data_IF_091381722106
#
_entry.id   IF_091381722106
#
_cell.length_a   1.000
_cell.length_b   1.000
_cell.length_c   1.000
_cell.angle_alpha   90.00
_cell.angle_beta   90.00
_cell.angle_gamma   90.00
#
_symmetry.space_group_name_H-M   'P 1'
#
loop_
_entity.id
_entity.type
_entity.pdbx_description
1 polymer ?
#
# COMPACT_ATOMS: atom_id res chain seq x y z
N UNK A 1 4.89 -26.19 32.25
CA UNK A 1 5.53 -26.01 30.79
C UNK A 1 3.71 -26.33 30.04
N UNK A 2 4.04 -25.38 29.15
CA UNK A 2 2.98 -25.80 27.74
C UNK A 2 2.70 -26.56 27.45
N UNK A 3 1.46 -27.77 27.21
CA UNK A 3 1.47 -28.88 26.66
C UNK A 3 0.31 -28.46 25.50
N UNK A 4 1.06 -29.30 24.19
CA UNK A 4 0.22 -29.16 22.93
C UNK A 4 -1.37 -30.45 23.15
N UNK A 5 -2.16 -29.96 22.73
CA UNK A 5 -3.66 -29.95 23.57
C UNK A 5 -4.11 -31.12 21.78
N UNK A 6 -3.02 -31.65 20.73
CA UNK A 6 -3.02 -32.35 19.77
C UNK A 6 -2.60 -34.20 20.48
N UNK A 7 -3.48 -34.85 20.13
CA UNK A 7 -3.41 -36.16 21.10
C UNK A 7 -3.13 -36.11 22.28
N UNK A 8 -2.48 -37.32 22.46
CA UNK A 8 -2.38 -37.75 23.86
C UNK A 8 -0.78 -37.52 24.87
N UNK A 9 -0.77 -36.53 25.30
CA UNK A 9 0.02 -36.46 26.13
C UNK A 9 0.66 -36.62 27.45
N UNK A 10 2.08 -37.50 27.50
CA UNK A 10 2.50 -38.30 28.53
C UNK A 10 3.20 -37.01 29.71
N UNK A 11 3.07 -36.77 30.94
CA UNK A 11 3.48 -35.85 31.86
C UNK A 11 3.66 -36.70 33.12
N UNK A 12 5.36 -36.98 32.99
CA UNK A 12 5.98 -37.72 34.25
C UNK A 12 6.11 -36.88 35.18
N UNK A 13 6.24 -37.03 36.70
CA UNK A 13 6.50 -36.58 37.47
C UNK A 13 6.32 -37.68 38.89
N UNK A 14 7.82 -36.76 39.59
CA UNK A 14 7.90 -37.35 40.93
C UNK A 14 6.91 -37.42 42.21
N UNK A 15 7.09 -38.66 42.52
CA UNK A 15 6.26 -38.85 44.10
C UNK A 15 7.47 -38.95 45.22
N UNK A 16 7.60 -38.23 46.21
CA UNK A 16 9.05 -38.15 47.09
C UNK A 16 8.10 -38.65 48.56
N UNK A 17 9.01 -38.34 49.33
CA UNK A 17 8.26 -39.22 50.69
C UNK A 17 7.61 -37.34 51.48
N UNK A 18 7.56 -36.35 50.46
CA UNK A 18 6.71 -35.04 51.09
C UNK A 18 5.03 -35.59 51.04
N UNK A 19 4.05 -35.70 52.35
CA UNK A 19 3.06 -35.81 52.55
C UNK A 19 2.01 -34.87 51.27
N UNK A 20 2.71 -33.70 50.68
CA UNK A 20 2.05 -32.90 50.08
C UNK A 20 2.09 -33.59 48.50
N UNK A 21 3.16 -34.20 47.95
CA UNK A 21 3.41 -34.95 47.03
C UNK A 21 2.86 -36.18 46.68
N UNK A 22 1.89 -36.53 47.43
CA UNK A 22 0.81 -37.73 47.34
C UNK A 22 -0.70 -37.38 47.44
N UNK A 23 -0.80 -35.72 47.56
CA UNK A 23 -2.00 -34.88 47.58
C UNK A 23 -2.92 -35.24 46.68
N UNK A 24 -4.05 -35.54 46.26
CA UNK A 24 -5.30 -35.82 45.17
C UNK A 24 -5.93 -34.35 44.91
N UNK A 25 -5.49 -33.37 45.45
CA UNK A 25 -5.21 -31.95 44.78
C UNK A 25 -4.19 -31.49 44.05
N UNK A 26 -2.92 -31.92 43.87
CA UNK A 26 -1.66 -31.86 43.45
C UNK A 26 -1.56 -31.40 42.16
N UNK A 27 -2.61 -31.41 41.57
CA UNK A 27 -2.60 -31.01 39.80
C UNK A 27 -3.64 -30.69 39.95
N UNK A 28 -3.26 -29.52 38.94
CA UNK A 28 -4.54 -28.77 38.11
C UNK A 28 -4.02 -28.29 36.96
N UNK A 29 -5.00 -29.06 36.11
CA UNK A 29 -4.97 -28.47 34.66
C UNK A 29 -5.99 -27.43 34.52
N UNK A 30 -5.09 -26.30 34.09
CA UNK A 30 -5.56 -24.99 33.63
C UNK A 30 -5.84 -24.90 32.22
N UNK A 31 -6.23 -24.65 31.30
CA UNK A 31 -7.01 -24.66 30.19
C UNK A 31 -6.92 -22.50 29.67
N UNK A 32 -5.19 -22.05 29.08
CA UNK A 32 -5.22 -20.54 28.94
C UNK A 32 -5.11 -20.79 27.68
N UNK A 33 -6.21 -19.99 26.41
CA UNK A 33 -6.12 -19.39 25.59
C UNK A 33 -5.41 -18.39 25.21
N UNK A 34 -4.54 -18.79 24.54
CA UNK A 34 -2.94 -17.87 23.96
C UNK A 34 -3.97 -17.08 23.32
N UNK A 35 -3.98 -15.59 23.50
CA UNK A 35 -4.94 -14.79 22.43
C UNK A 35 -3.87 -15.12 21.47
N UNK A 36 -4.70 -14.95 19.96
CA UNK A 36 -3.70 -14.79 18.41
C UNK A 36 -3.27 -13.93 18.24
N UNK A 37 -1.59 -14.05 18.12
CA UNK A 37 -1.16 -12.51 17.32
C UNK A 37 -1.97 -12.06 16.15
N UNK A 38 -2.14 -11.03 16.34
CA UNK A 38 -2.84 -9.90 15.26
C UNK A 38 -1.89 -10.01 13.96
N UNK A 39 -2.96 -10.44 12.96
CA UNK A 39 -1.45 -10.12 11.74
C UNK A 39 -0.93 -8.79 11.63
N UNK A 40 0.04 -8.53 11.28
CA UNK A 40 1.16 -6.87 10.86
C UNK A 40 1.09 -6.89 9.28
N UNK A 41 0.51 -5.76 9.11
CA UNK A 41 1.18 -5.25 7.93
C UNK A 41 2.28 -4.51 7.64
N UNK A 42 3.50 -5.71 7.29
CA UNK A 42 4.31 -5.03 7.62
C UNK A 42 5.07 -3.83 6.37
N UNK A 43 4.45 -4.30 5.47
CA UNK A 43 5.02 -2.68 4.36
C UNK A 43 4.06 -2.92 3.58
N UNK A 44 3.66 -1.32 2.89
CA UNK A 44 3.04 -1.29 1.68
C UNK A 44 3.57 -0.20 0.95
N UNK A 45 3.62 -0.36 -0.41
CA UNK A 45 4.17 0.23 -1.36
C UNK A 45 3.45 0.69 -2.77
N UNK A 46 3.51 1.46 -3.24
CA UNK A 46 2.99 2.33 -4.02
C UNK A 46 3.94 2.44 -5.43
N UNK A 47 3.69 2.16 -6.65
CA UNK A 47 4.55 2.84 -7.90
C UNK A 47 3.73 2.88 -9.05
N UNK A 48 3.55 4.13 -9.41
CA UNK A 48 3.08 4.57 -10.88
C UNK A 48 3.74 3.78 -12.10
N UNK A 49 2.93 3.30 -12.93
CA UNK A 49 3.63 2.65 -14.07
C UNK A 49 3.53 3.04 -15.30
N UNK A 50 2.25 3.79 -15.61
CA UNK A 50 2.15 4.74 -16.55
C UNK A 50 0.79 5.77 -16.22
N UNK A 51 0.12 6.78 -17.06
CA UNK A 51 -0.39 7.71 -16.59
C UNK A 51 -1.62 7.35 -15.41
N UNK A 52 -2.78 5.98 -15.81
CA UNK A 52 -3.61 5.88 -15.12
C UNK A 52 -3.31 4.46 -14.76
N UNK A 53 -2.35 3.99 -14.12
CA UNK A 53 -1.59 2.43 -13.73
C UNK A 53 -1.02 2.81 -12.44
N UNK A 54 -1.42 2.43 -11.26
CA UNK A 54 -0.11 2.02 -10.20
C UNK A 54 -0.40 0.81 -9.71
N UNK A 55 0.79 1.21 -9.29
CA UNK A 55 1.40 -1.15 -8.89
C UNK A 55 0.96 -0.98 -7.28
N UNK A 56 0.48 -1.51 -6.70
CA UNK A 56 0.23 -1.46 -5.07
C UNK A 56 0.91 -3.19 -4.80
N UNK A 57 1.66 -2.68 -3.95
CA UNK A 57 1.88 -4.23 -2.79
C UNK A 57 2.15 -3.94 -1.75
N UNK A 58 2.17 -5.47 -0.95
CA UNK A 58 2.00 -4.99 0.90
C UNK A 58 2.65 -6.57 1.07
N UNK A 59 2.93 -6.44 1.78
CA UNK A 59 3.25 -7.80 2.90
C UNK A 59 2.66 -7.65 4.34
N UNK A 60 2.39 -9.14 4.76
CA UNK A 60 1.87 -9.44 6.15
C UNK A 60 2.81 -10.08 6.40
N UNK A 61 2.82 -10.64 7.74
CA UNK A 61 3.26 -11.53 8.83
C UNK A 61 1.70 -11.69 9.73
N UNK A 62 1.88 -13.16 9.83
CA UNK A 62 0.94 -14.16 11.46
C UNK A 62 -0.53 -13.70 10.96
N UNK A 63 -0.53 -14.19 9.58
CA UNK A 63 -1.70 -14.49 9.08
C UNK A 63 -2.40 -15.50 9.10
N UNK A 64 -3.05 -15.08 10.02
CA UNK A 64 -4.25 -16.28 10.38
C UNK A 64 -5.57 -15.86 11.05
N UNK A 65 -6.79 -16.52 10.61
CA UNK A 65 -8.37 -16.63 10.61
C UNK A 65 -8.63 -14.95 10.06
N UNK A 66 -7.41 -14.57 8.99
CA UNK A 66 -8.01 -13.68 8.08
C UNK A 66 -9.42 -13.94 6.95
N UNK A 67 -10.33 -13.02 6.74
CA UNK A 67 -11.11 -12.93 5.83
C UNK A 67 -10.60 -12.85 4.50
N UNK A 68 -10.44 -11.02 5.02
CA UNK A 68 -10.22 -10.51 3.36
C UNK A 68 -9.04 -9.72 3.68
N UNK A 69 -8.07 -8.79 2.62
CA UNK A 69 -7.83 -7.77 2.30
C UNK A 69 -8.52 -6.54 1.28
N UNK A 70 -8.57 -5.83 2.04
CA UNK A 70 -9.72 -4.43 0.70
C UNK A 70 -8.19 -3.55 0.84
N UNK A 71 -7.85 -3.50 -0.46
CA UNK A 71 -7.12 -1.93 -1.04
C UNK A 71 -8.08 -1.07 -1.39
N UNK A 72 -7.76 0.33 -0.77
CA UNK A 72 -8.62 1.27 -0.87
C UNK A 72 -7.77 2.27 -1.27
N UNK A 73 -8.40 3.35 -2.32
CA UNK A 73 -7.59 4.06 -2.71
C UNK A 73 -8.28 5.52 -2.71
N UNK A 74 -7.74 7.07 -2.13
CA UNK A 74 -8.09 7.73 -1.77
C UNK A 74 -7.25 9.23 -2.77
N UNK A 75 -8.18 9.92 -3.65
CA UNK A 75 -7.55 11.12 -4.00
C UNK A 75 -7.13 11.75 -3.07
N UNK A 76 -7.17 12.09 -2.09
CA UNK A 76 -6.58 13.26 -0.83
C UNK A 76 -6.48 12.80 0.14
N UNK A 77 -6.23 11.54 0.63
CA UNK A 77 -5.40 10.59 2.01
C UNK A 77 -6.65 10.86 2.91
N UNK A 78 -7.72 11.51 2.27
CA UNK A 78 -8.85 11.19 3.70
C UNK A 78 -9.59 10.58 3.35
N UNK A 79 -10.59 10.11 2.32
CA UNK A 79 -11.62 9.63 1.83
C UNK A 79 -11.19 8.70 1.18
N UNK A 80 -11.28 7.08 1.58
CA UNK A 80 -11.05 6.29 0.85
C UNK A 80 -11.90 5.19 0.07
N UNK A 81 -11.92 4.99 -0.81
CA UNK A 81 -12.88 4.01 -1.67
C UNK A 81 -12.38 2.65 -1.82
N UNK A 82 -12.75 1.18 -1.98
CA UNK A 82 -12.32 0.07 -1.67
C UNK A 82 -12.36 0.06 -3.69
N UNK A 83 -10.95 -0.35 -3.89
CA UNK A 83 -10.54 -0.57 -4.92
C UNK A 83 -10.30 -2.02 -5.91
N UNK A 84 -10.23 -3.20 -5.22
CA UNK A 84 -9.83 -4.17 -4.75
C UNK A 84 -9.92 -5.09 -3.59
N UNK A 85 -10.38 -6.30 -3.71
CA UNK A 85 -10.33 -7.67 -2.58
C UNK A 85 -8.92 -8.24 -2.73
N UNK A 86 -9.09 -8.91 -2.08
CA UNK A 86 -7.31 -10.46 -1.86
C UNK A 86 -8.24 -10.70 -0.56
N UNK A 87 -8.40 -12.87 -0.81
CA UNK A 87 -8.20 -13.43 0.05
C UNK A 87 -7.13 -13.51 0.11
N UNK A 88 -6.83 -14.28 2.10
CA UNK A 88 -5.78 -14.44 2.39
C UNK A 88 -4.86 -16.12 1.76
N UNK A 89 -3.69 -16.09 1.61
CA UNK A 89 -2.94 -16.99 1.23
C UNK A 89 -1.95 -17.85 1.64
N UNK A 90 -1.77 -17.51 2.99
CA UNK A 90 -1.24 -18.17 4.41
C UNK A 90 -1.84 -18.70 4.98
N UNK A 91 -3.14 -17.98 5.72
CA UNK A 91 -4.21 -18.39 6.78
C UNK A 91 -3.61 -18.68 7.91
N UNK A 92 -2.73 -19.84 7.87
CA UNK A 92 -2.09 -20.46 9.27
C UNK A 92 -0.78 -20.06 10.11
N UNK A 93 -0.84 -18.50 10.30
CA UNK A 93 0.27 -17.86 10.88
C UNK A 93 1.22 -17.59 9.82
N UNK A 94 1.42 -17.74 8.46
CA UNK A 94 2.63 -17.58 7.88
C UNK A 94 2.78 -16.24 7.54
N UNK A 95 3.92 -16.14 6.53
CA UNK A 95 4.03 -14.70 6.10
C UNK A 95 2.66 -14.71 4.13
N UNK A 96 2.91 -13.78 4.15
CA UNK A 96 1.96 -13.67 2.65
C UNK A 96 2.34 -11.77 1.82
N UNK A 97 2.75 -12.40 0.54
CA UNK A 97 3.03 -11.34 -0.07
C UNK A 97 1.61 -11.03 -1.39
N UNK A 98 1.02 -9.76 -1.04
CA UNK A 98 -0.06 -9.13 -2.24
C UNK A 98 0.23 -8.21 -2.90
N UNK A 99 0.06 -8.11 -4.09
CA UNK A 99 0.10 -7.54 -5.26
C UNK A 99 -1.31 -6.80 -5.95
N UNK A 100 -1.61 -5.44 -6.25
CA UNK A 100 -2.72 -5.27 -7.31
C UNK A 100 -2.02 -4.16 -8.33
N UNK A 101 -2.31 -4.10 -9.07
CA UNK A 101 -2.58 -3.09 -10.33
C UNK A 101 -3.53 -2.25 -10.39
N UNK A 102 -3.46 -1.16 -10.08
CA UNK A 102 -5.10 -0.04 -9.96
C UNK A 102 -5.07 0.61 -11.43
N UNK A 103 -5.95 0.33 -12.00
CA UNK A 103 -6.00 0.23 -13.45
C UNK A 103 -6.71 1.90 -13.96
N UNK A 104 -7.36 3.06 -12.77
CA UNK A 104 -8.03 3.82 -12.82
C UNK A 104 -7.40 4.71 -11.91
N UNK A 105 -5.75 4.74 -11.48
CA UNK A 105 -5.57 5.48 -11.08
C UNK A 105 -5.41 7.34 -11.34
N UNK A 106 -5.61 8.53 -10.69
CA UNK A 106 -6.03 9.73 -11.16
C UNK A 106 -4.47 9.75 -11.46
N UNK A 107 -4.19 11.04 -12.76
CA UNK A 107 -2.98 11.78 -13.13
C UNK A 107 -2.33 12.07 -12.26
N UNK A 108 -3.26 12.45 -11.06
CA UNK A 108 -3.12 13.83 -9.96
C UNK A 108 -2.44 12.74 -8.52
N UNK A 109 -2.32 13.43 -7.59
CA UNK A 109 -1.61 12.33 -6.45
C UNK A 109 -2.84 11.39 -6.03
N UNK A 110 -2.80 10.57 -6.10
CA UNK A 110 -3.35 9.16 -5.38
C UNK A 110 -2.67 8.67 -3.90
N UNK A 111 -3.75 8.44 -3.44
CA UNK A 111 -3.34 7.55 -1.89
C UNK A 111 -3.74 6.30 -1.79
N UNK A 112 -2.90 5.44 -1.13
CA UNK A 112 -3.77 3.73 -0.95
C UNK A 112 -3.14 3.54 -0.03
N UNK A 113 -4.40 2.46 1.35
CA UNK A 113 -3.92 1.85 1.90
C UNK A 113 -4.22 0.29 1.95
N UNK A 114 -4.16 -0.37 2.99
CA UNK A 114 -4.49 -1.84 2.72
C UNK A 114 -5.57 -1.98 4.41
N UNK A 115 -7.05 -2.35 4.24
CA UNK A 115 -7.55 -2.74 5.16
C UNK A 115 -7.85 -4.09 5.27
N UNK A 116 -7.09 -5.15 6.72
CA UNK A 116 -7.47 -6.58 6.93
C UNK A 116 -8.40 -6.42 7.85
N UNK A 117 -9.38 -7.41 7.71
CA UNK A 117 -10.22 -7.96 7.91
C UNK A 117 -10.28 -9.41 8.72
N UNK A 118 -10.29 -9.59 9.81
CA UNK A 118 -10.39 -10.89 10.04
C UNK A 118 -11.82 -11.75 10.23
N UNK A 119 -11.81 -13.24 10.34
CA UNK A 119 -12.86 -13.54 10.50
C UNK A 119 -14.05 -13.24 11.84
N UNK A 120 -13.28 -12.75 12.62
CA UNK A 120 -14.38 -12.24 14.09
C UNK A 120 -14.79 -11.05 13.49
N UNK A 121 -14.67 -10.19 12.46
CA UNK A 121 -14.97 -8.75 12.18
C UNK A 121 -13.48 -7.37 12.65
N UNK A 122 -12.39 -8.31 13.30
CA UNK A 122 -11.59 -7.02 13.53
C UNK A 122 -10.98 -6.44 12.06
N UNK A 123 -10.68 -5.38 12.59
CA UNK A 123 -10.23 -4.07 11.45
C UNK A 123 -8.72 -3.80 11.86
N UNK A 124 -7.86 -4.11 11.11
CA UNK A 124 -7.18 -3.17 10.83
C UNK A 124 -6.19 -2.26 9.99
N UNK A 125 -5.63 -1.50 9.35
CA UNK A 125 -5.12 -0.41 8.28
C UNK A 125 -3.65 -0.40 8.43
N UNK A 126 -3.24 -0.38 7.20
CA UNK A 126 -1.80 -0.35 7.25
C UNK A 126 -1.83 0.94 7.31
N UNK A 127 -0.21 1.45 6.83
CA UNK A 127 0.18 3.36 6.60
C UNK A 127 -0.42 3.41 5.48
N UNK A 128 -0.58 4.74 4.75
CA UNK A 128 -1.16 5.41 4.10
C UNK A 128 0.42 5.73 2.87
N UNK A 129 0.03 5.07 1.76
CA UNK A 129 1.34 5.20 0.79
C UNK A 129 0.85 6.12 -0.14
N UNK A 130 1.93 7.39 -0.47
CA UNK A 130 1.40 8.55 -1.73
C UNK A 130 2.05 8.16 -2.82
N UNK A 131 1.32 8.19 -4.07
CA UNK A 131 2.22 8.41 -5.41
C UNK A 131 1.72 10.00 -5.54
N UNK A 132 2.65 10.73 -6.33
CA UNK A 132 2.60 11.83 -7.02
C UNK A 132 1.78 11.78 -8.20
N UNK A 133 1.12 12.69 -8.67
CA UNK A 133 0.69 13.15 -9.59
C UNK A 133 1.60 12.80 -10.92
N UNK A 134 1.25 13.10 -12.28
CA UNK A 134 2.12 13.07 -12.81
C UNK A 134 2.45 14.94 -13.70
N UNK A 135 4.01 14.98 -13.94
CA UNK A 135 4.57 16.24 -13.88
C UNK A 135 4.02 16.08 -15.81
N UNK A 136 2.74 17.01 -15.91
CA UNK A 136 2.34 17.18 -17.33
C UNK A 136 3.96 18.28 -17.83
N UNK A 137 4.04 18.03 -18.68
CA UNK A 137 5.59 18.61 -19.36
C UNK A 137 5.15 20.01 -20.20
N UNK A 138 4.92 21.36 -19.30
CA UNK A 138 4.34 22.18 -20.15
C UNK A 138 5.04 22.40 -21.66
N UNK A 139 4.59 22.34 -22.96
CA UNK A 139 5.07 22.60 -24.26
C UNK A 139 5.24 24.27 -24.04
N UNK A 140 6.04 25.05 -25.40
CA UNK A 140 5.37 25.91 -26.27
C UNK A 140 5.70 25.45 -27.55
N UNK A 141 4.62 25.89 -28.24
CA UNK A 141 4.63 25.72 -29.60
C UNK A 141 4.53 26.87 -30.54
N UNK A 142 5.56 27.05 -31.67
CA UNK A 142 5.61 28.53 -32.64
C UNK A 142 4.46 27.34 -34.03
N UNK A 143 3.51 28.48 -34.40
CA UNK A 143 2.56 27.92 -35.47
C UNK A 143 2.30 29.10 -36.27
N UNK A 144 1.94 29.00 -37.56
CA UNK A 144 2.60 28.13 -38.47
C UNK A 144 4.34 28.04 -38.93
N UNK A 145 4.70 27.09 -38.53
CA UNK A 145 6.03 26.78 -39.42
C UNK A 145 6.22 25.80 -40.54
N UNK A 146 6.74 26.56 -41.58
CA UNK A 146 7.33 27.73 -41.84
C UNK A 146 6.02 28.96 -41.71
N UNK A 147 6.57 30.25 -41.21
CA UNK A 147 5.38 30.99 -41.18
C UNK A 147 5.35 31.68 -42.57
N UNK A 148 4.23 31.89 -42.14
CA UNK A 148 3.43 32.60 -43.10
C UNK A 148 2.76 34.02 -42.91
N UNK A 149 2.60 35.06 -44.07
CA UNK A 149 2.16 36.63 -43.71
C UNK A 149 2.91 36.87 -42.25
N UNK A 150 4.03 37.03 -42.16
CA UNK A 150 4.65 37.33 -41.34
C UNK A 150 4.73 37.13 -39.60
N UNK A 151 3.33 36.60 -39.47
CA UNK A 151 2.87 36.31 -38.18
C UNK A 151 2.76 35.07 -38.22
N UNK A 152 3.24 34.85 -36.36
CA UNK A 152 3.46 33.63 -35.51
C UNK A 152 2.80 33.78 -34.77
N UNK A 153 2.18 32.93 -34.03
CA UNK A 153 1.53 32.06 -32.59
C UNK A 153 2.71 31.29 -31.97
N UNK A 154 2.27 31.78 -30.94
CA UNK A 154 2.44 31.28 -29.23
C UNK A 154 1.57 30.15 -28.74
N UNK A 155 1.76 28.96 -28.90
CA UNK A 155 0.79 28.38 -28.01
C UNK A 155 1.31 27.65 -26.75
N UNK A 156 0.89 28.34 -25.50
CA UNK A 156 1.81 27.58 -24.17
C UNK A 156 0.90 26.75 -23.51
N UNK A 157 0.99 25.46 -23.16
CA UNK A 157 0.28 23.92 -22.61
C UNK A 157 0.72 23.77 -21.54
N UNK A 158 0.24 23.86 -20.57
CA UNK A 158 0.96 23.79 -18.87
C UNK A 158 1.66 24.57 -18.68
N UNK A 159 1.92 25.51 -18.81
CA UNK A 159 3.21 26.43 -18.40
C UNK A 159 2.12 27.14 -17.60
N UNK A 160 3.27 27.66 -16.36
CA UNK A 160 2.64 28.65 -15.51
C UNK A 160 2.24 30.09 -15.65
N UNK A 161 1.49 31.08 -15.27
CA UNK A 161 1.18 32.01 -15.68
C UNK A 161 2.69 33.07 -15.34
N UNK A 162 2.77 33.81 -15.79
CA UNK A 162 4.19 34.35 -16.03
C UNK A 162 4.55 35.60 -16.73
N UNK A 163 5.94 36.13 -16.85
CA UNK A 163 5.99 36.71 -17.79
C UNK A 163 7.16 36.00 -18.96
N UNK A 164 6.69 36.05 -20.31
CA UNK A 164 7.98 35.44 -21.26
C UNK A 164 8.45 36.08 -22.28
N UNK A 165 9.77 35.93 -22.63
CA UNK A 165 10.27 36.49 -23.29
C UNK A 165 10.54 36.15 -24.55
N UNK A 166 10.26 36.11 -25.76
CA UNK A 166 10.73 35.27 -27.37
C UNK A 166 11.24 36.56 -27.92
N UNK A 167 12.73 35.77 -28.40
CA UNK A 167 13.11 36.27 -29.22
C UNK A 167 13.28 35.96 -30.50
N UNK A 168 13.18 36.74 -31.65
CA UNK A 168 13.56 36.28 -32.91
C UNK A 168 15.08 36.24 -33.03
N UNK A 169 15.83 35.19 -33.59
CA UNK A 169 17.39 35.25 -34.07
C UNK A 169 17.32 34.44 -35.41
N UNK A 170 18.61 35.42 -35.71
CA UNK A 170 18.58 34.46 -37.43
C UNK A 170 19.79 33.60 -36.92
N UNK A 171 19.99 33.30 -38.15
CA UNK A 171 21.06 32.01 -38.63
C UNK A 171 22.50 32.24 -38.04
N UNK A 172 22.55 33.49 -37.73
CA UNK A 172 24.10 33.82 -37.46
C UNK A 172 24.12 34.19 -36.10
N UNK A 173 22.83 34.13 -35.12
CA UNK A 173 23.06 33.97 -33.78
C UNK A 173 22.73 35.40 -32.76
N UNK A 174 22.23 36.23 -34.38
CA UNK A 174 22.27 37.74 -33.96
C UNK A 174 20.21 37.96 -33.69
N UNK A 175 20.02 38.67 -32.30
CA UNK A 175 18.55 38.88 -31.90
C UNK A 175 18.23 39.74 -33.40
N UNK A 176 17.44 39.66 -34.14
CA UNK A 176 16.20 40.46 -34.73
C UNK A 176 15.29 41.33 -34.26
N UNK A 177 14.51 40.71 -33.07
CA UNK A 177 13.28 40.99 -32.36
C UNK A 177 12.82 40.77 -30.75
N UNK A 178 12.79 41.05 -30.28
CA UNK A 178 12.98 41.25 -28.95
C UNK A 178 11.14 41.29 -28.52
#
# INVERSE_FOLDING_TARGET
TPLNLSGTTLVNFTVDVNVASAASNRFRVVFKQLAPVPVSITSIKAKRVNENQVEVAWNVENETSMLQYELEHSPNGRHFNQVATRNPLANNGGRANYQHLDLNALSTENFYRVKAISNSGLVQYSAIVKVSGIEQQGSISVYPNPVINKNIQLSFTNKAAGQYTARLINNLGQVIQT
#
